data_IF_592892336386
#
_entry.id   IF_592892336386
#
_cell.length_a   1.000
_cell.length_b   1.000
_cell.length_c   1.000
_cell.angle_alpha   90.00
_cell.angle_beta   90.00
_cell.angle_gamma   90.00
#
_symmetry.space_group_name_H-M   'P 1'
#
loop_
_entity.id
_entity.type
_entity.pdbx_description
1 polymer ?
#
# COMPACT_ATOMS: atom_id res chain seq x y z
N UNK A 1 16.96 -8.50 0.15
CA UNK A 1 15.66 -8.90 -0.61
C UNK A 1 15.39 -7.26 -0.35
N UNK A 2 16.31 -6.04 -0.87
CA UNK A 2 15.29 -4.90 -1.07
C UNK A 2 15.78 -4.36 -2.26
N UNK A 3 15.13 -4.12 -3.09
CA UNK A 3 14.74 -3.94 -4.40
C UNK A 3 15.77 -2.44 -4.42
N UNK A 4 17.29 -3.10 -5.32
CA UNK A 4 17.72 -1.65 -4.80
C UNK A 4 17.99 -0.51 -5.69
N UNK A 5 17.90 0.69 -4.82
CA UNK A 5 17.89 2.38 -4.88
C UNK A 5 16.44 2.50 -5.29
N UNK A 6 14.75 2.13 -4.74
CA UNK A 6 14.06 2.16 -4.81
C UNK A 6 13.51 3.23 -3.54
N UNK A 7 14.58 3.75 -2.83
CA UNK A 7 14.45 4.52 -1.70
C UNK A 7 14.29 6.12 -2.79
N UNK A 8 15.44 5.92 -3.87
CA UNK A 8 14.83 7.57 -4.81
C UNK A 8 13.79 7.72 -5.58
N UNK A 9 13.09 6.91 -5.38
CA UNK A 9 11.87 6.95 -5.93
C UNK A 9 11.07 7.17 -4.89
N UNK A 10 10.83 7.23 -3.78
CA UNK A 10 9.65 7.57 -2.64
C UNK A 10 10.43 8.61 -1.74
N UNK A 11 11.58 9.42 -2.31
CA UNK A 11 12.22 10.16 -1.55
C UNK A 11 12.05 11.85 -1.72
N UNK A 12 12.08 12.79 -0.76
CA UNK A 12 11.14 14.16 -0.45
C UNK A 12 10.02 14.08 -1.77
N UNK A 13 10.06 14.74 -2.87
CA UNK A 13 9.21 15.29 -3.78
C UNK A 13 8.84 13.98 -5.04
N UNK A 14 10.01 13.14 -4.92
CA UNK A 14 9.59 11.94 -5.80
C UNK A 14 8.31 11.03 -5.37
N UNK A 15 7.78 10.89 -3.98
CA UNK A 15 6.91 10.20 -3.79
C UNK A 15 5.48 11.00 -4.06
N UNK A 16 5.60 11.97 -4.58
CA UNK A 16 4.58 12.86 -4.85
C UNK A 16 4.45 13.11 -6.70
N UNK A 17 5.27 12.07 -7.55
CA UNK A 17 5.40 12.70 -8.46
C UNK A 17 4.28 11.23 -9.10
N UNK A 18 3.56 11.93 -10.46
CA UNK A 18 2.53 10.89 -11.06
C UNK A 18 2.78 9.62 -11.60
N UNK A 19 4.18 9.31 -11.53
CA UNK A 19 4.72 7.74 -11.69
C UNK A 19 4.45 6.96 -10.34
N UNK A 20 3.90 7.80 -9.47
CA UNK A 20 3.81 6.82 -7.81
C UNK A 20 2.13 6.91 -7.39
N UNK A 21 1.53 7.79 -8.82
CA UNK A 21 -0.03 7.76 -8.98
C UNK A 21 -1.06 6.63 -9.57
N UNK A 22 -1.93 6.39 -9.67
CA UNK A 22 -3.27 5.60 -10.24
C UNK A 22 -4.17 6.02 -9.92
N UNK A 23 -5.12 6.50 -11.11
CA UNK A 23 -6.75 6.66 -10.78
C UNK A 23 -7.42 5.30 -10.64
N UNK A 24 -8.19 4.64 -9.32
CA UNK A 24 -9.29 4.10 -9.28
C UNK A 24 -10.67 4.46 -8.84
N UNK A 25 -11.57 3.62 -9.04
CA UNK A 25 -12.50 4.59 -8.51
C UNK A 25 -12.43 4.32 -7.05
N UNK A 26 -13.81 4.46 -6.25
CA UNK A 26 -13.32 4.31 -4.64
C UNK A 26 -12.93 3.43 -4.04
N UNK A 27 -14.25 2.13 -4.68
CA UNK A 27 -14.25 1.01 -3.79
C UNK A 27 -12.44 0.20 -4.27
N UNK A 28 -12.14 1.03 -5.39
CA UNK A 28 -10.84 -0.30 -5.83
C UNK A 28 -9.84 0.63 -4.85
N UNK A 29 -10.02 2.00 -4.99
CA UNK A 29 -8.83 3.23 -3.86
C UNK A 29 -9.00 2.51 -2.48
N UNK A 30 -9.60 2.04 -2.12
CA UNK A 30 -9.60 1.73 -0.63
C UNK A 30 -9.15 0.24 -0.74
N UNK A 31 -9.55 -0.51 -1.24
CA UNK A 31 -9.16 -1.86 -1.50
C UNK A 31 -7.54 -2.08 -1.89
N UNK A 32 -7.05 -1.21 -2.97
CA UNK A 32 -5.88 -0.80 -3.11
C UNK A 32 -4.77 -0.07 -1.39
N UNK A 33 -5.20 0.52 -1.27
CA UNK A 33 -4.60 0.65 -0.09
C UNK A 33 -4.54 0.34 1.57
N UNK A 34 -5.72 -0.75 1.29
CA UNK A 34 -5.39 -2.20 2.39
C UNK A 34 -4.47 -3.19 1.82
N UNK A 35 -3.96 -3.15 0.32
CA UNK A 35 -3.45 -4.23 0.12
C UNK A 35 -4.22 -4.98 -0.39
N UNK A 36 -5.25 -5.55 -0.36
CA UNK A 36 -6.54 -6.72 -0.83
C UNK A 36 -6.20 -6.67 -2.79
N UNK A 37 -6.43 -5.41 -3.21
CA UNK A 37 -6.20 -5.39 -4.67
C UNK A 37 -4.42 -5.20 -4.97
N UNK A 38 -4.29 -5.64 -5.67
CA UNK A 38 -2.43 -5.89 -6.47
C UNK A 38 -2.93 -5.66 -7.71
N UNK A 39 -1.58 -5.26 -8.59
CA UNK A 39 -0.91 -5.19 -10.17
C UNK A 39 -0.31 -6.02 -10.13
N UNK A 40 0.02 -7.39 -11.17
CA UNK A 40 0.94 -7.85 -11.71
C UNK A 40 0.94 -8.18 -13.04
N UNK A 41 2.33 -7.70 -13.41
CA UNK A 41 2.80 -6.97 -14.97
C UNK A 41 2.92 -8.27 -15.63
N UNK A 42 2.25 -8.29 -16.96
CA UNK A 42 2.17 -9.18 -17.89
C UNK A 42 3.04 -9.09 -19.07
N UNK A 43 2.54 -7.86 -19.30
CA UNK A 43 3.51 -7.26 -20.65
C UNK A 43 4.44 -5.65 -20.09
N UNK A 44 5.47 -5.37 -20.30
CA UNK A 44 6.61 -4.25 -19.65
C UNK A 44 5.94 -3.80 -20.71
N UNK A 45 6.07 -3.99 -22.24
CA UNK A 45 5.99 -2.74 -22.99
C UNK A 45 4.32 -2.89 -23.09
N UNK A 46 3.43 -3.22 -23.66
CA UNK A 46 2.15 -2.51 -23.42
C UNK A 46 1.96 -1.92 -21.83
N UNK A 47 2.17 -1.96 -21.09
CA UNK A 47 1.90 -1.88 -19.67
C UNK A 47 0.63 -2.42 -19.30
N UNK A 48 0.62 -3.08 -19.54
CA UNK A 48 -0.50 -4.54 -19.27
C UNK A 48 -0.03 -5.26 -18.02
N UNK A 49 -1.60 -5.60 -17.12
CA UNK A 49 -1.48 -6.22 -15.71
C UNK A 49 -2.74 -6.74 -15.62
N UNK A 50 -2.68 -8.09 -14.85
CA UNK A 50 -3.47 -8.78 -14.38
C UNK A 50 -3.95 -8.11 -13.10
N UNK A 51 -5.13 -7.85 -13.06
CA UNK A 51 -5.18 -7.12 -11.70
C UNK A 51 -6.05 -8.06 -10.86
N UNK A 52 -5.72 -8.33 -9.45
CA UNK A 52 -6.45 -9.50 -8.61
C UNK A 52 -6.78 -8.92 -7.65
N UNK A 53 -6.97 -10.22 -6.27
CA UNK A 53 -7.30 -9.92 -4.99
C UNK A 53 -6.71 -10.66 -3.86
N UNK A 54 -6.72 -10.10 -3.23
CA UNK A 54 -5.77 -11.36 -1.79
C UNK A 54 -6.85 -11.53 -1.44
N UNK A 55 -7.23 -12.13 -0.51
CA UNK A 55 -8.55 -12.66 0.68
C UNK A 55 -9.08 -13.45 0.35
N UNK A 56 -10.45 -13.75 0.90
CA UNK A 56 -11.31 -14.90 0.78
C UNK A 56 -12.09 -14.69 -0.17
N UNK A 57 -12.49 -15.92 -1.02
CA UNK A 57 -12.86 -15.81 -2.38
C UNK A 57 -14.37 -15.95 -2.00
N UNK A 58 -14.77 -15.46 -1.10
CA UNK A 58 -16.84 -15.10 -1.00
C UNK A 58 -16.40 -13.66 -1.15
N UNK A 59 -15.40 -12.87 -0.24
CA UNK A 59 -15.18 -11.33 -0.90
C UNK A 59 -15.06 -11.11 -2.01
N UNK A 60 -14.59 -11.72 -2.98
CA UNK A 60 -13.61 -10.96 -4.37
C UNK A 60 -14.63 -9.96 -4.97
N UNK A 61 -14.31 -9.05 -5.31
CA UNK A 61 -14.89 -8.65 -6.30
C UNK A 61 -15.35 -9.51 -7.61
N UNK A 62 -16.79 -9.38 -7.88
CA UNK A 62 -16.90 -10.32 -9.40
C UNK A 62 -15.83 -9.93 -10.57
N UNK A 63 -15.85 -8.76 -11.28
CA UNK A 63 -14.92 -8.18 -12.19
C UNK A 63 -13.56 -8.79 -12.11
N UNK A 64 -13.03 -9.58 -10.93
CA UNK A 64 -11.44 -10.12 -11.06
C UNK A 64 -11.48 -11.49 -10.94
N UNK A 65 -10.38 -11.59 -11.20
CA UNK A 65 -9.38 -11.37 -11.82
C UNK A 65 -9.44 -10.84 -13.93
N UNK A 66 -9.02 -9.40 -13.68
CA UNK A 66 -9.28 -8.52 -14.71
C UNK A 66 -7.81 -8.41 -15.61
N UNK A 67 -7.66 -8.12 -16.90
CA UNK A 67 -6.55 -7.51 -17.86
C UNK A 67 -7.08 -6.36 -18.00
N UNK A 68 -5.85 -5.58 -17.85
CA UNK A 68 -6.32 -4.26 -18.05
C UNK A 68 -4.94 -3.52 -18.41
N UNK A 69 -5.33 -2.90 -19.66
CA UNK A 69 -3.83 -2.11 -20.38
C UNK A 69 -3.84 -0.14 -19.77
N UNK A 70 -2.53 0.28 -18.92
CA UNK A 70 -2.60 1.54 -18.36
C UNK A 70 -2.80 2.51 -19.70
N UNK A 71 -3.23 3.57 -19.63
CA UNK A 71 -3.28 4.52 -20.30
C UNK A 71 -2.08 5.60 -20.57
N UNK A 72 -0.97 5.26 -21.70
CA UNK A 72 -0.34 6.25 -21.96
C UNK A 72 -0.66 7.64 -22.22
N UNK A 73 -0.67 9.00 -21.82
CA UNK A 73 -0.55 10.09 -22.88
C UNK A 73 0.22 9.73 -24.02
N UNK A 74 -0.64 10.21 -24.99
CA UNK A 74 -0.16 9.98 -26.37
C UNK A 74 0.74 11.08 -26.67
N UNK A 75 0.99 12.30 -25.57
CA UNK A 75 2.07 13.14 -26.08
C UNK A 75 3.17 13.11 -24.98
N UNK A 76 2.99 11.73 -24.28
CA UNK A 76 3.79 11.46 -22.88
C UNK A 76 4.11 12.20 -21.71
N UNK A 77 3.29 13.68 -22.04
CA UNK A 77 3.69 14.52 -20.55
C UNK A 77 3.56 14.40 -19.54
N UNK A 78 2.73 13.12 -19.16
CA UNK A 78 2.58 12.40 -18.03
C UNK A 78 3.32 10.93 -18.36
N UNK A 79 4.30 11.35 -16.58
CA UNK A 79 4.42 9.64 -16.74
C UNK A 79 3.44 8.72 -15.86
N UNK A 80 3.85 7.82 -16.47
CA UNK A 80 2.71 6.20 -16.28
C UNK A 80 2.83 5.81 -14.82
N UNK A 81 2.11 5.24 -14.19
CA UNK A 81 2.20 4.45 -13.32
C UNK A 81 3.70 3.80 -13.23
N UNK A 82 4.61 3.60 -12.24
CA UNK A 82 5.22 2.96 -12.26
C UNK A 82 5.25 1.45 -12.13
N UNK A 83 6.05 0.40 -13.03
CA UNK A 83 6.01 -1.10 -13.08
C UNK A 83 6.52 -1.09 -11.88
N UNK A 84 8.11 -0.85 -11.62
CA UNK A 84 8.53 -0.93 -10.58
C UNK A 84 7.94 -0.92 -8.96
N UNK A 85 7.36 0.00 -8.55
CA UNK A 85 6.33 0.49 -7.94
C UNK A 85 4.80 -0.28 -7.87
N UNK A 86 4.04 -1.04 -8.56
CA UNK A 86 3.36 -1.39 -8.80
C UNK A 86 3.36 -2.78 -8.17
N UNK A 87 5.06 -3.43 -8.47
CA UNK A 87 5.52 -4.71 -8.16
C UNK A 87 5.68 -4.48 -6.91
N UNK A 88 6.27 -3.50 -6.27
CA UNK A 88 6.76 -3.33 -4.63
C UNK A 88 5.49 -3.65 -3.73
N UNK A 89 4.35 -3.17 -4.41
CA UNK A 89 2.79 -2.67 -3.64
C UNK A 89 2.49 -4.34 -3.56
N UNK A 90 2.29 -5.19 -4.88
CA UNK A 90 1.88 -6.35 -5.14
C UNK A 90 2.93 -7.26 -4.41
N UNK A 91 3.95 -6.93 -3.96
CA UNK A 91 4.77 -7.70 -3.40
C UNK A 91 4.43 -7.54 -1.46
N UNK A 92 4.56 -6.42 -1.20
CA UNK A 92 3.74 -6.24 -0.06
C UNK A 92 2.53 -6.51 0.69
N UNK A 93 1.75 -6.63 -0.49
CA UNK A 93 0.21 -7.09 -0.49
C UNK A 93 0.15 -8.72 -0.16
N UNK A 94 0.81 -9.38 -0.78
CA UNK A 94 1.52 -10.87 -0.92
C UNK A 94 2.00 -10.86 0.70
N UNK A 95 3.08 -10.60 1.14
CA UNK A 95 3.55 -10.62 2.38
C UNK A 95 2.52 -10.52 3.63
N UNK A 96 1.72 -9.27 3.47
CA UNK A 96 1.04 -9.00 4.62
C UNK A 96 -0.40 -9.90 4.52
N UNK A 97 -0.55 -10.38 3.69
CA UNK A 97 -1.54 -11.40 3.15
C UNK A 97 -1.41 -12.66 4.10
N UNK A 98 0.24 -13.53 3.23
CA UNK A 98 0.64 -14.60 3.55
C UNK A 98 1.41 -14.64 5.19
N UNK A 99 1.73 -13.78 5.85
CA UNK A 99 2.07 -13.65 7.08
C UNK A 99 1.21 -13.14 8.14
N UNK A 100 -0.30 -13.21 7.70
CA UNK A 100 -1.67 -12.51 8.68
C UNK A 100 -1.08 -11.40 9.10
N UNK A 101 -0.33 -10.46 9.03
CA UNK A 101 0.82 -9.66 9.91
C UNK A 101 -0.26 -7.95 9.31
N UNK A 102 -0.64 -8.06 8.45
CA UNK A 102 -1.85 -6.97 8.18
C UNK A 102 -2.49 -6.53 9.14
N UNK A 103 -3.66 -7.42 9.89
CA UNK A 103 -4.23 -7.07 11.29
C UNK A 103 -3.76 -6.50 12.14
N UNK A 104 -2.55 -7.37 12.44
CA UNK A 104 -1.56 -6.50 13.37
C UNK A 104 -0.91 -5.21 13.40
N UNK A 105 -0.50 -5.04 11.87
CA UNK A 105 -0.54 -3.76 11.51
C UNK A 105 -1.52 -2.72 11.66
N UNK A 106 -2.63 -2.95 10.90
CA UNK A 106 -4.00 -2.06 11.21
C UNK A 106 -4.28 -1.51 12.77
N UNK A 107 -3.86 -2.82 13.86
CA UNK A 107 -4.38 -2.77 15.08
C UNK A 107 -3.64 -1.60 15.64
N UNK A 108 -1.92 -1.69 15.25
CA UNK A 108 -1.49 -0.48 15.80
C UNK A 108 -1.87 0.94 15.44
N UNK A 109 -1.68 0.61 14.12
CA UNK A 109 -2.18 1.87 13.28
C UNK A 109 -3.35 2.71 14.15
N UNK A 110 -4.36 2.04 14.24
CA UNK A 110 -5.78 2.36 15.08
C UNK A 110 -5.51 2.68 16.35
N UNK A 111 -4.36 1.94 17.47
CA UNK A 111 -4.32 2.49 18.61
C UNK A 111 -3.72 3.93 18.56
N UNK A 112 -2.75 3.86 17.40
CA UNK A 112 -2.02 4.82 17.56
C UNK A 112 -2.83 6.50 17.41
N UNK A 113 -3.96 6.56 16.82
CA UNK A 113 -5.20 7.55 16.39
C UNK A 113 -5.67 7.57 17.70
N UNK A 114 -5.95 6.85 18.78
CA UNK A 114 -6.61 6.80 20.09
C UNK A 114 -6.15 7.41 20.55
N UNK A 115 -7.34 8.31 21.52
CA UNK A 115 -7.00 9.24 22.99
C UNK A 115 -6.34 8.55 23.49
N UNK A 116 -4.81 9.13 23.98
CA UNK A 116 -3.49 8.90 24.73
C UNK A 116 -3.90 7.97 25.98
N UNK A 117 -5.41 8.35 26.71
CA UNK A 117 -5.86 7.67 27.78
C UNK A 117 -7.35 7.35 27.58
N UNK A 118 -7.41 6.00 27.69
CA UNK A 118 -8.60 5.22 27.82
C UNK A 118 -9.88 5.88 28.63
N UNK A 119 -10.78 5.51 28.92
CA UNK A 119 -11.67 5.95 29.97
C UNK A 119 -11.79 5.39 31.17
N UNK A 120 -10.72 4.08 31.48
CA UNK A 120 -10.33 3.36 32.48
C UNK A 120 -8.78 3.62 33.12
N UNK A 121 -8.60 5.12 32.69
CA UNK A 121 -6.95 5.19 32.94
C UNK A 121 -6.00 4.59 32.36
N UNK A 122 -5.74 3.13 31.74
CA UNK A 122 -5.04 2.94 31.08
C UNK A 122 -4.93 3.41 29.98
N UNK A 123 -3.04 3.13 29.52
CA UNK A 123 -2.71 3.81 28.17
C UNK A 123 -1.45 2.87 27.49
N UNK A 124 -1.60 2.63 25.99
CA UNK A 124 -0.95 2.18 25.32
C UNK A 124 0.35 2.39 25.12
N UNK A 125 0.95 3.87 25.92
CA UNK A 125 2.49 4.30 25.81
C UNK A 125 3.79 3.05 26.35
N UNK A 126 3.81 2.04 27.14
CA UNK A 126 4.77 1.45 27.05
C UNK A 126 4.64 0.36 26.11
N UNK A 127 3.71 0.37 24.88
CA UNK A 127 3.96 -0.57 23.62
C UNK A 127 4.41 0.23 22.31
N UNK A 128 4.03 1.82 22.57
CA UNK A 128 4.65 2.83 22.10
C UNK A 128 6.15 2.99 22.06
N UNK A 129 6.19 3.17 23.77
CA UNK A 129 7.47 3.18 23.56
C UNK A 129 8.58 2.33 23.10
N UNK A 130 8.08 1.62 23.00
CA UNK A 130 8.64 0.07 22.45
C UNK A 130 9.04 0.25 20.83
N UNK A 131 7.88 0.66 20.62
CA UNK A 131 7.90 0.71 19.16
C UNK A 131 8.82 2.02 18.46
N UNK A 132 8.75 2.98 19.70
CA UNK A 132 9.80 4.02 19.21
C UNK A 132 11.54 3.68 19.86
N UNK A 133 11.56 2.86 20.51
CA UNK A 133 13.14 2.58 21.01
C UNK A 133 13.69 1.56 20.07
N UNK A 134 13.15 0.92 19.73
CA UNK A 134 13.00 -0.03 18.44
C UNK A 134 13.47 0.20 17.13
N UNK A 135 13.04 1.64 16.52
CA UNK A 135 13.53 2.38 15.66
C UNK A 135 11.87 2.24 14.69
N UNK A 136 10.89 1.77 14.87
CA UNK A 136 9.50 1.47 14.19
C UNK A 136 8.53 2.31 14.00
N UNK A 137 9.37 3.46 15.05
CA UNK A 137 8.26 4.56 14.75
C UNK A 137 9.07 5.71 15.11
N UNK A 138 8.49 7.11 14.32
CA UNK A 138 9.51 7.79 14.50
C UNK A 138 8.82 9.17 15.87
N UNK A 139 7.59 8.67 16.55
CA UNK A 139 6.94 9.60 17.77
C UNK A 139 5.67 10.53 16.80
N UNK A 140 5.85 10.26 15.89
CA UNK A 140 4.38 11.56 14.97
C UNK A 140 3.17 10.78 15.22
N UNK A 141 2.17 11.50 15.36
CA UNK A 141 0.81 11.06 15.11
C UNK A 141 0.08 11.60 14.35
N UNK A 142 -0.80 11.52 13.22
CA UNK A 142 -1.52 11.83 11.85
C UNK A 142 -2.35 12.61 13.01
N UNK A 143 -2.38 14.14 12.13
CA UNK A 143 -3.32 15.59 12.88
C UNK A 143 -4.58 15.11 12.22
#
# INVERSE_FOLDING_TARGET
MFDRGVLHLIDGEEIDRTRNAVTLTQEFHDMFGRFEVYFELQSSETHTYRIDYLGEDYMRPPILPIQRTLFLSDTRTIDPPSQRLLAIHAAIARILHMSAAGYYIDRILDDLDKPAVLSDGSTPLGHFAALRINGWWDGRIRA
#
